data_IF_749633947188
#
_entry.id   IF_749633947188
#
_cell.length_a   1.000
_cell.length_b   1.000
_cell.length_c   1.000
_cell.angle_alpha   90.00
_cell.angle_beta   90.00
_cell.angle_gamma   90.00
#
_symmetry.space_group_name_H-M   'P 1'
#
loop_
_entity.id
_entity.type
_entity.pdbx_description
1 polymer ?
#
# COMPACT_ATOMS: atom_id res chain seq x y z
N UNK A 1 16.56 7.16 7.41
CA UNK A 1 16.53 5.33 6.95
C UNK A 1 17.94 5.44 7.45
N UNK A 2 18.02 3.98 8.40
CA UNK A 2 18.93 3.50 8.21
C UNK A 2 19.64 2.42 7.81
N UNK A 3 20.67 2.21 7.51
CA UNK A 3 21.49 1.08 6.64
C UNK A 3 20.75 -0.42 6.89
N UNK A 4 20.62 -0.40 8.14
CA UNK A 4 20.09 -1.71 8.55
C UNK A 4 18.85 -1.93 8.12
N UNK A 5 17.37 -0.91 7.75
CA UNK A 5 16.10 -1.21 7.36
C UNK A 5 16.45 -1.27 5.91
N UNK A 6 17.41 -0.47 5.13
CA UNK A 6 18.00 -1.15 4.04
C UNK A 6 18.12 -2.36 3.39
N UNK A 7 19.10 -2.91 4.39
CA UNK A 7 19.30 -4.22 4.10
C UNK A 7 18.09 -5.41 4.72
N UNK A 8 17.01 -4.86 5.45
CA UNK A 8 16.31 -5.50 5.65
C UNK A 8 15.01 -5.50 4.53
N UNK A 9 15.12 -4.68 3.67
CA UNK A 9 14.04 -4.35 2.31
C UNK A 9 15.10 -5.23 1.26
N UNK A 10 16.38 -5.42 1.37
CA UNK A 10 17.14 -5.73 0.06
C UNK A 10 16.38 -7.61 0.73
N UNK A 11 15.95 -7.95 1.74
CA UNK A 11 15.83 -9.08 2.15
C UNK A 11 13.91 -9.84 1.37
N UNK A 12 13.87 -9.01 0.40
CA UNK A 12 12.76 -8.85 -0.61
C UNK A 12 12.91 -10.30 -1.13
N UNK A 13 11.28 -10.78 -1.62
CA UNK A 13 11.05 -11.61 -2.21
C UNK A 13 10.94 -11.43 -3.77
N UNK A 14 10.78 -10.27 -4.21
CA UNK A 14 10.93 -10.33 -5.60
C UNK A 14 12.31 -9.30 -6.10
N UNK A 15 12.76 -9.87 -7.35
CA UNK A 15 14.01 -9.32 -7.79
C UNK A 15 14.19 -7.65 -7.82
N UNK A 16 12.85 -7.19 -8.38
CA UNK A 16 12.60 -5.77 -8.95
C UNK A 16 13.09 -5.44 -7.49
N UNK A 17 12.64 -5.56 -6.33
CA UNK A 17 12.47 -4.99 -4.77
C UNK A 17 14.14 -4.85 -4.40
N UNK A 18 14.30 -6.19 -4.46
CA UNK A 18 15.82 -6.81 -4.57
C UNK A 18 17.13 -5.26 -5.08
N UNK A 19 16.82 -5.15 -6.02
CA UNK A 19 17.43 -4.51 -7.11
C UNK A 19 17.97 -2.91 -6.48
N UNK A 20 16.09 -2.49 -6.18
CA UNK A 20 16.03 -1.46 -5.64
C UNK A 20 16.66 -1.21 -4.51
N UNK A 21 16.45 -1.59 -3.69
CA UNK A 21 17.27 -2.43 -2.16
C UNK A 21 18.40 -1.91 -2.35
N UNK A 22 19.42 -2.75 -2.98
CA UNK A 22 20.84 -2.32 -3.48
C UNK A 22 21.24 -1.40 -3.80
N UNK A 23 20.27 -0.40 -5.15
CA UNK A 23 20.65 0.25 -5.46
C UNK A 23 20.69 1.79 -4.11
N UNK A 24 19.33 1.55 -3.26
CA UNK A 24 18.93 2.61 -2.26
C UNK A 24 20.30 2.11 -1.19
N UNK A 25 21.48 1.02 -1.08
CA UNK A 25 22.15 1.04 -0.44
C UNK A 25 23.42 1.90 -1.06
N UNK A 26 23.83 1.10 -2.13
CA UNK A 26 24.77 1.94 -2.70
C UNK A 26 24.94 3.43 -3.32
N UNK A 27 23.80 4.03 -2.97
CA UNK A 27 23.74 5.85 -2.76
C UNK A 27 23.51 6.03 -1.40
N UNK A 28 23.56 5.08 -0.43
CA UNK A 28 23.81 5.70 0.82
C UNK A 28 25.03 5.10 1.41
N UNK A 29 26.04 4.30 0.75
CA UNK A 29 26.83 4.01 1.64
C UNK A 29 27.41 2.42 0.69
N UNK A 30 28.34 3.31 -0.31
CA UNK A 30 29.20 2.23 -0.87
C UNK A 30 29.76 1.17 -0.19
N UNK A 31 30.47 1.84 0.33
CA UNK A 31 31.36 0.60 0.91
C UNK A 31 30.63 -0.41 1.79
N UNK A 32 29.05 -0.36 2.32
CA UNK A 32 28.42 -1.15 2.65
C UNK A 32 27.68 -1.96 1.42
N UNK A 33 27.30 -1.54 0.33
CA UNK A 33 27.00 -2.31 -0.97
C UNK A 33 28.00 -3.30 -1.35
N UNK A 34 29.29 -2.88 -1.27
CA UNK A 34 30.47 -3.74 -1.64
C UNK A 34 30.45 -4.90 -1.01
N UNK A 35 30.95 -4.77 0.53
CA UNK A 35 30.92 -5.18 1.35
C UNK A 35 29.30 -6.57 1.68
N UNK A 36 28.61 -6.04 0.90
CA UNK A 36 26.85 -7.34 0.74
C UNK A 36 27.32 -7.96 -0.47
N UNK A 37 27.99 -7.27 -1.32
CA UNK A 37 27.83 -8.19 -2.66
C UNK A 37 28.90 -9.37 -2.78
N UNK A 38 30.27 -9.15 -2.06
CA UNK A 38 30.86 -9.97 -1.64
C UNK A 38 30.78 -11.34 -1.38
N UNK A 39 29.34 -11.20 -0.90
CA UNK A 39 28.41 -12.60 0.09
C UNK A 39 27.30 -12.95 -1.15
N UNK A 40 27.28 -14.12 -1.52
CA UNK A 40 26.52 -14.20 -2.67
C UNK A 40 24.98 -14.25 -1.83
N UNK A 41 23.87 -13.38 -2.69
CA UNK A 41 22.60 -13.29 -2.45
C UNK A 41 21.80 -14.69 -2.09
N UNK A 42 22.04 -15.54 -2.72
CA UNK A 42 21.65 -17.06 -2.16
C UNK A 42 21.51 -17.47 -0.81
N UNK A 43 22.36 -16.95 -0.05
CA UNK A 43 22.15 -16.98 1.34
C UNK A 43 21.66 -15.92 2.23
N UNK A 44 20.99 -15.08 1.64
CA UNK A 44 20.75 -13.97 2.50
C UNK A 44 19.51 -13.40 1.87
N UNK A 45 18.70 -13.59 0.96
CA UNK A 45 17.83 -12.81 0.89
C UNK A 45 16.93 -13.93 -0.54
N UNK A 46 15.82 -13.54 -0.27
CA UNK A 46 14.41 -14.58 -0.43
C UNK A 46 14.22 -14.26 -2.31
N UNK A 47 14.71 -13.48 -2.94
CA UNK A 47 14.62 -13.20 -4.50
C UNK A 47 15.31 -14.22 -4.96
N UNK A 48 16.54 -15.11 -4.12
CA UNK A 48 17.41 -15.71 -5.00
C UNK A 48 17.41 -17.08 -4.26
N UNK A 49 16.58 -17.34 -3.42
CA UNK A 49 16.13 -18.85 -2.93
C UNK A 49 15.63 -19.63 -4.15
N UNK A 50 15.80 -20.97 -3.88
CA UNK A 50 15.51 -21.83 -4.86
C UNK A 50 13.90 -21.84 -4.86
N UNK A 51 13.23 -22.12 -5.72
CA UNK A 51 11.54 -22.18 -5.45
C UNK A 51 10.74 -23.44 -4.93
N UNK A 52 12.10 -24.85 -4.79
CA UNK A 52 11.29 -25.81 -4.14
C UNK A 52 11.34 -25.93 -2.91
N UNK A 53 11.94 -25.13 -2.11
CA UNK A 53 12.01 -24.75 -0.43
C UNK A 53 11.38 -23.16 0.13
N UNK A 54 10.14 -23.19 0.34
CA UNK A 54 9.68 -21.94 0.67
C UNK A 54 9.72 -21.58 1.94
N UNK A 55 10.91 -21.68 3.35
CA UNK A 55 10.95 -21.23 4.50
C UNK A 55 11.40 -19.98 4.49
N UNK A 56 10.26 -18.94 5.18
CA UNK A 56 10.67 -17.45 5.50
C UNK A 56 11.05 -17.20 6.28
N UNK A 57 11.77 -18.22 6.84
CA UNK A 57 13.00 -18.23 8.08
C UNK A 57 14.19 -18.26 7.38
N UNK A 58 14.74 -16.88 7.47
CA UNK A 58 16.13 -16.91 6.87
C UNK A 58 17.16 -16.53 8.17
N UNK A 59 16.98 -16.03 9.31
CA UNK A 59 17.45 -15.97 10.25
C UNK A 59 18.33 -17.33 11.30
N UNK A 60 19.49 -16.75 11.57
CA UNK A 60 20.02 -18.20 12.83
C UNK A 60 19.33 -18.17 13.63
N UNK A 61 18.15 -17.43 14.36
CA UNK A 61 17.28 -17.47 15.13
C UNK A 61 17.40 -18.76 15.84
N UNK A 62 16.67 -19.57 14.94
CA UNK A 62 16.51 -20.90 15.44
C UNK A 62 17.67 -22.05 16.05
N UNK A 63 18.29 -21.69 15.45
CA UNK A 63 20.21 -22.14 16.12
C UNK A 63 20.18 -21.33 17.16
N UNK A 64 20.00 -19.95 17.06
CA UNK A 64 20.39 -19.08 18.88
C UNK A 64 19.49 -19.03 19.63
N UNK A 65 18.61 -19.61 18.98
CA UNK A 65 17.23 -20.15 20.67
C UNK A 65 17.34 -21.34 20.99
N UNK A 66 17.74 -22.33 20.10
CA UNK A 66 18.33 -23.46 20.87
C UNK A 66 19.23 -23.62 21.94
N UNK A 67 20.42 -22.70 21.17
CA UNK A 67 21.86 -22.72 21.93
C UNK A 67 21.34 -22.34 23.35
N UNK A 68 20.41 -21.05 23.14
CA UNK A 68 20.16 -20.53 24.05
C UNK A 68 19.45 -21.50 25.08
N UNK A 69 18.53 -21.90 24.78
CA UNK A 69 17.53 -23.17 25.65
C UNK A 69 18.69 -24.65 26.10
N UNK A 70 19.55 -24.91 25.01
CA UNK A 70 20.61 -25.88 25.92
C UNK A 70 21.71 -25.30 26.63
N UNK A 71 21.94 -24.34 26.72
CA UNK A 71 23.21 -23.59 26.98
C UNK A 71 23.09 -24.31 28.87
N UNK A 72 22.40 -24.54 29.57
CA UNK A 72 21.99 -24.67 31.31
C UNK A 72 22.54 -25.84 31.32
N UNK A 73 22.10 -27.11 30.01
CA UNK A 73 21.64 -27.98 30.48
C UNK A 73 23.03 -29.05 29.96
N UNK A 74 23.64 -28.00 28.85
CA UNK A 74 25.48 -28.81 28.99
C UNK A 74 26.41 -28.68 29.88
N UNK A 75 26.28 -27.65 30.71
CA UNK A 75 27.48 -27.77 31.74
C UNK A 75 27.05 -29.26 32.65
N UNK A 76 26.29 -29.91 32.68
CA UNK A 76 25.83 -30.90 33.22
C UNK A 76 26.15 -32.29 32.56
N UNK A 77 26.42 -33.64 33.87
CA UNK A 77 26.49 -34.68 33.22
C UNK A 77 25.65 -35.36 32.10
N UNK A 78 26.07 -36.52 31.45
CA UNK A 78 25.00 -36.75 30.20
C UNK A 78 23.60 -37.19 30.90
N UNK A 79 23.35 -37.60 31.64
CA UNK A 79 21.95 -38.15 32.32
C UNK A 79 21.16 -36.77 32.57
N UNK A 80 22.27 -36.04 33.27
CA UNK A 80 21.94 -34.83 34.25
C UNK A 80 21.17 -33.54 32.96
N UNK A 81 21.57 -33.79 32.22
CA UNK A 81 21.74 -32.80 30.81
C UNK A 81 20.67 -33.28 29.65
N UNK A 82 20.12 -34.83 29.59
CA UNK A 82 19.28 -35.69 28.65
C UNK A 82 18.00 -35.46 29.61
N UNK A 83 17.70 -35.12 30.82
CA UNK A 83 16.81 -35.13 32.20
C UNK A 83 16.35 -33.78 31.62
N UNK A 84 17.53 -32.98 32.01
CA UNK A 84 16.95 -30.80 31.95
C UNK A 84 16.32 -30.83 30.55
N UNK A 85 16.79 -31.08 29.14
CA UNK A 85 16.09 -31.24 27.70
C UNK A 85 15.06 -31.51 27.94
N UNK A 86 14.72 -32.82 28.75
CA UNK A 86 13.45 -33.54 28.54
C UNK A 86 11.96 -32.80 29.37
N UNK A 87 12.85 -32.38 30.36
CA UNK A 87 12.25 -31.35 31.34
C UNK A 87 11.43 -30.01 30.96
N UNK A 88 12.71 -29.33 30.09
CA UNK A 88 12.28 -28.25 28.94
C UNK A 88 11.54 -28.19 27.95
N UNK A 89 11.33 -29.30 27.53
CA UNK A 89 10.62 -29.74 26.41
C UNK A 89 8.92 -30.36 26.51
N UNK A 90 8.85 -30.93 28.04
CA UNK A 90 7.42 -31.18 28.36
C UNK A 90 6.78 -29.67 28.81
N UNK A 91 7.54 -29.13 29.71
CA UNK A 91 7.28 -27.38 29.89
C UNK A 91 6.81 -26.60 29.15
N UNK A 92 7.56 -26.62 27.79
CA UNK A 92 6.98 -25.63 26.67
C UNK A 92 6.00 -26.41 25.59
N UNK A 93 5.75 -27.72 25.81
CA UNK A 93 4.85 -28.29 25.33
C UNK A 93 3.56 -28.18 26.18
N UNK A 94 3.06 -28.14 27.72
CA UNK A 94 2.31 -27.46 28.31
C UNK A 94 2.10 -26.13 28.48
N UNK A 95 3.16 -25.14 28.75
CA UNK A 95 2.87 -24.02 28.31
C UNK A 95 1.97 -23.68 27.21
N UNK A 96 2.12 -24.02 25.57
CA UNK A 96 1.94 -23.85 24.60
C UNK A 96 0.29 -24.43 24.85
N UNK A 97 0.23 -25.31 25.08
CA UNK A 97 -0.97 -26.12 25.41
C UNK A 97 -2.39 -24.90 26.21
N UNK A 98 -1.73 -24.87 26.69
CA UNK A 98 -2.38 -23.89 28.00
C UNK A 98 -2.50 -22.73 27.74
N UNK A 99 -1.83 -22.01 26.64
CA UNK A 99 -2.06 -21.07 25.64
C UNK A 99 -3.04 -21.02 24.61
N UNK A 100 -3.27 -22.19 24.33
CA UNK A 100 -4.55 -22.69 23.25
C UNK A 100 -5.33 -22.64 24.16
N UNK A 101 -5.48 -23.39 25.06
CA UNK A 101 -6.72 -24.02 25.61
C UNK A 101 -7.63 -22.66 25.98
N UNK A 102 -6.93 -21.60 26.41
CA UNK A 102 -7.39 -20.03 26.66
C UNK A 102 -7.84 -18.97 25.49
N UNK A 103 -7.69 -19.48 24.52
CA UNK A 103 -7.17 -18.66 23.22
C UNK A 103 -8.67 -19.04 22.47
N UNK A 104 -10.06 -18.30 22.10
CA UNK A 104 -11.16 -18.86 21.10
C UNK A 104 -10.88 -18.16 19.81
N UNK A 105 -10.81 -19.37 18.82
CA UNK A 105 -10.91 -18.91 17.38
C UNK A 105 -10.41 -19.94 16.66
N UNK A 106 -10.23 -20.10 15.22
CA UNK A 106 -9.60 -21.43 14.50
C UNK A 106 -8.71 -20.72 14.04
N UNK A 107 -7.93 -19.80 14.24
CA UNK A 107 -6.44 -19.43 14.11
C UNK A 107 -5.43 -19.28 15.17
N UNK A 108 -4.44 -19.68 15.19
CA UNK A 108 -3.44 -19.21 16.01
C UNK A 108 -3.08 -17.67 16.11
N UNK A 109 -2.81 -16.67 17.58
CA UNK A 109 -2.74 -15.55 17.74
C UNK A 109 -1.75 -14.92 16.55
N UNK A 110 -0.87 -14.99 16.24
CA UNK A 110 -0.02 -14.86 15.68
C UNK A 110 0.04 -15.04 14.02
N UNK A 111 -0.80 -16.08 13.61
CA UNK A 111 -1.48 -15.94 12.18
C UNK A 111 -2.33 -15.03 12.12
N UNK A 112 -3.39 -15.16 12.59
CA UNK A 112 -4.85 -13.76 13.30
C UNK A 112 -4.36 -12.47 12.65
N UNK A 113 -3.26 -12.65 13.37
CA UNK A 113 -2.26 -10.71 13.22
C UNK A 113 -1.58 -10.71 12.13
N UNK A 114 -0.86 -11.30 11.57
CA UNK A 114 -0.08 -11.19 10.38
C UNK A 114 -1.62 -11.27 9.04
N UNK A 115 -2.00 -11.88 8.79
CA UNK A 115 -3.07 -11.87 8.46
C UNK A 115 -3.94 -10.51 8.55
N UNK A 116 -4.37 -9.87 9.58
CA UNK A 116 -5.05 -8.57 9.85
C UNK A 116 -4.18 -7.73 9.60
N UNK A 117 -3.44 -7.60 9.54
CA UNK A 117 -1.94 -6.63 8.79
C UNK A 117 -2.00 -6.79 7.68
N UNK A 118 -2.29 -7.72 7.11
CA UNK A 118 -2.38 -7.90 5.15
C UNK A 118 -3.89 -7.29 5.04
N UNK A 119 -4.51 -7.47 5.61
CA UNK A 119 -5.65 -6.97 5.71
C UNK A 119 -5.56 -5.43 5.28
N UNK A 120 -5.20 -5.03 6.19
CA UNK A 120 -5.25 -3.45 6.68
C UNK A 120 -4.55 -2.71 5.40
N UNK A 121 -3.09 -3.16 4.93
CA UNK A 121 -2.56 -3.14 3.67
C UNK A 121 -3.51 -3.54 2.65
N UNK A 122 -4.19 -3.85 2.65
CA UNK A 122 -5.02 -4.23 1.10
C UNK A 122 -6.36 -3.48 1.06
N UNK A 123 -6.58 -2.86 2.24
CA UNK A 123 -7.47 -1.63 2.13
C UNK A 123 -7.03 -0.01 1.79
N UNK A 124 -5.58 -0.44 1.11
CA UNK A 124 -4.62 0.93 0.93
C UNK A 124 -4.56 0.94 -0.41
N UNK A 125 -5.76 -0.43 -1.24
CA UNK A 125 -5.81 -0.68 -2.74
C UNK A 125 -6.70 -0.49 -2.96
N UNK A 126 -7.37 -0.05 -4.24
CA UNK A 126 -9.02 0.09 -4.31
C UNK A 126 -8.94 -1.00 -5.79
N UNK A 127 -9.53 -1.76 -6.22
CA UNK A 127 -10.04 -2.72 -7.38
C UNK A 127 -10.98 -1.86 -8.40
N UNK A 128 -10.74 -1.47 -9.35
CA UNK A 128 -11.49 -1.68 -10.77
C UNK A 128 -11.69 -2.62 -11.68
N UNK A 129 -12.99 -2.75 -11.66
CA UNK A 129 -12.98 -3.85 -13.16
C UNK A 129 -12.81 -3.40 -14.03
N UNK A 130 -11.86 -4.00 -14.76
CA UNK A 130 -11.94 -4.09 -16.36
C UNK A 130 -12.78 -5.01 -17.30
N UNK A 131 -13.46 -5.79 -16.67
CA UNK A 131 -14.17 -6.84 -17.59
C UNK A 131 -13.56 -8.37 -17.22
N UNK A 132 -14.77 -9.35 -17.40
CA UNK A 132 -14.32 -10.63 -17.19
C UNK A 132 -13.90 -11.28 -15.60
N UNK A 133 -12.58 -11.51 -15.60
CA UNK A 133 -11.83 -11.94 -14.34
C UNK A 133 -10.75 -11.10 -14.17
N UNK A 134 -10.78 -9.70 -14.93
CA UNK A 134 -9.46 -8.97 -14.75
C UNK A 134 -9.87 -7.67 -13.79
N UNK A 135 -9.24 -7.27 -13.29
CA UNK A 135 -9.30 -5.89 -12.39
C UNK A 135 -7.82 -5.17 -12.35
N UNK A 136 -8.18 -3.98 -13.05
CA UNK A 136 -6.78 -2.54 -12.27
C UNK A 136 -6.84 -2.78 -10.74
N UNK A 137 -5.50 -2.44 -10.17
CA UNK A 137 -5.72 -2.31 -8.68
C UNK A 137 -4.82 -1.03 -8.44
N UNK A 138 -5.54 0.07 -8.17
CA UNK A 138 -5.02 1.24 -7.78
C UNK A 138 -4.62 1.19 -6.36
N UNK A 139 -3.23 1.63 -6.44
CA UNK A 139 -3.36 2.07 -4.55
C UNK A 139 -3.22 3.50 -4.47
N UNK A 140 -3.11 3.63 -2.90
CA UNK A 140 -3.49 5.01 -2.09
C UNK A 140 -2.49 6.18 -2.65
N UNK A 141 -1.62 5.71 -2.84
CA UNK A 141 -0.25 6.02 -3.07
C UNK A 141 0.22 5.95 -4.26
N UNK A 142 -0.65 6.32 -5.56
CA UNK A 142 -0.39 6.06 -7.08
C UNK A 142 0.70 5.19 -7.13
N UNK A 143 1.14 5.16 -8.89
CA UNK A 143 2.18 4.66 -9.10
C UNK A 143 3.53 5.24 -8.87
N UNK A 144 4.51 4.53 -8.18
CA UNK A 144 5.42 5.14 -8.23
C UNK A 144 6.22 6.46 -9.20
N UNK A 145 5.66 7.56 -9.53
CA UNK A 145 6.36 8.24 -10.50
C UNK A 145 7.33 8.19 -11.07
N UNK A 146 8.06 7.89 -11.62
CA UNK A 146 9.18 7.03 -12.04
C UNK A 146 10.15 8.41 -10.89
N UNK A 147 9.96 9.69 -11.27
CA UNK A 147 10.92 10.75 -10.70
C UNK A 147 10.22 11.71 -10.17
N UNK A 148 8.94 11.53 -9.22
CA UNK A 148 8.69 12.14 -7.79
C UNK A 148 10.25 12.17 -6.74
N UNK A 149 11.05 13.04 -6.97
CA UNK A 149 11.80 12.94 -5.98
C UNK A 149 10.92 13.46 -4.34
N UNK A 150 11.46 13.01 -3.46
CA UNK A 150 10.96 13.20 -1.96
C UNK A 150 11.70 14.39 -1.74
N UNK A 151 11.18 15.65 -1.46
CA UNK A 151 12.46 16.93 -0.35
C UNK A 151 12.44 16.05 0.76
N UNK A 152 13.51 16.54 1.43
CA UNK A 152 14.18 15.41 2.83
C UNK A 152 13.62 16.97 3.35
N UNK A 153 13.30 16.87 4.67
CA UNK A 153 13.07 17.87 6.06
C UNK A 153 14.30 18.79 5.87
N UNK A 154 15.19 18.37 5.80
CA UNK A 154 16.22 19.42 5.91
C UNK A 154 17.42 20.28 4.47
N UNK A 155 16.28 20.09 3.83
CA UNK A 155 16.83 20.67 2.56
C UNK A 155 16.47 22.27 2.50
N UNK A 156 17.65 22.75 2.59
CA UNK A 156 17.57 24.46 2.59
C UNK A 156 17.16 24.91 1.50
N UNK A 157 16.30 25.90 1.15
CA UNK A 157 15.58 26.48 0.44
C UNK A 157 16.98 27.34 -0.20
N UNK A 158 17.60 27.18 -1.01
CA UNK A 158 18.53 27.74 -1.79
C UNK A 158 17.42 28.85 -2.57
N UNK A 159 17.74 30.25 -1.43
CA UNK A 159 17.11 30.98 -2.55
C UNK A 159 18.01 31.77 -3.82
N UNK A 160 18.32 31.34 -4.17
CA UNK A 160 19.56 31.77 -5.25
C UNK A 160 19.57 31.04 -5.94
N UNK A 161 19.78 31.31 -7.39
CA UNK A 161 20.07 31.14 -9.21
C UNK A 161 19.07 30.60 -9.84
N UNK A 162 17.74 31.66 -10.19
CA UNK A 162 17.58 30.56 -11.42
C UNK A 162 18.51 30.67 -12.38
N UNK A 163 18.87 29.09 -12.16
CA UNK A 163 19.46 28.42 -13.95
C UNK A 163 18.87 28.33 -14.94
N UNK A 164 18.53 28.91 -15.64
CA UNK A 164 18.09 29.24 -17.07
C UNK A 164 18.40 27.81 -17.54
N UNK A 165 17.28 26.48 -17.65
CA UNK A 165 17.86 25.21 -18.10
C UNK A 165 17.85 25.57 -19.72
N UNK A 166 19.06 25.76 -19.92
CA UNK A 166 19.19 25.75 -21.61
C UNK A 166 18.74 25.01 -22.42
N UNK A 167 17.73 25.31 -23.49
CA UNK A 167 17.48 24.92 -24.53
C UNK A 167 15.76 25.36 -24.87
N UNK A 168 15.37 26.78 -23.93
CA UNK A 168 13.58 27.02 -24.49
C UNK A 168 13.96 28.52 -24.59
N UNK A 169 14.47 28.81 -26.01
CA UNK A 169 14.43 30.24 -26.36
C UNK A 169 13.16 31.22 -25.84
N UNK A 170 13.24 32.23 -25.14
CA UNK A 170 11.73 32.81 -24.45
C UNK A 170 11.17 33.73 -25.63
N UNK A 171 10.06 33.41 -26.18
CA UNK A 171 9.40 34.02 -27.07
C UNK A 171 9.02 35.61 -26.66
N UNK A 172 10.19 36.20 -26.84
CA UNK A 172 9.96 37.95 -26.83
C UNK A 172 10.59 38.40 -28.76
N UNK A 173 9.41 38.62 -28.96
CA UNK A 173 9.43 39.38 -30.04
C UNK A 173 8.33 37.85 -31.01
N UNK A 174 7.96 37.25 -30.68
CA UNK A 174 6.82 36.44 -31.44
C UNK A 174 5.72 37.33 -31.15
N UNK A 175 5.38 37.90 -33.03
CA UNK A 175 3.98 38.24 -33.00
C UNK A 175 3.49 37.38 -32.98
N UNK A 176 2.37 37.32 -32.21
CA UNK A 176 1.22 36.39 -32.62
C UNK A 176 0.31 36.83 -33.82
N UNK A 177 -0.23 35.30 -34.15
CA UNK A 177 -1.00 36.40 -35.45
C UNK A 177 -2.13 35.07 -35.40
N UNK A 178 -3.46 35.93 -35.69
CA UNK A 178 -4.80 34.94 -35.30
C UNK A 178 -4.94 33.79 -36.40
N UNK A 179 -5.40 32.89 -35.94
CA UNK A 179 -5.29 31.43 -36.73
C UNK A 179 -7.06 31.85 -37.80
N UNK A 180 -7.57 32.72 -37.50
CA UNK A 180 -8.72 32.84 -38.53
C UNK A 180 -8.65 33.76 -39.37
N UNK A 181 -8.14 34.95 -39.11
CA UNK A 181 -7.67 36.37 -39.89
C UNK A 181 -6.18 36.50 -39.91
N UNK A 182 -5.38 35.65 -39.44
CA UNK A 182 -3.62 35.22 -40.06
C UNK A 182 -2.94 36.65 -39.72
N UNK A 183 -3.78 37.72 -39.08
CA UNK A 183 -3.66 38.88 -38.43
C UNK A 183 -2.99 39.18 -37.59
N UNK A 184 -1.64 40.02 -37.18
CA UNK A 184 -1.12 39.93 -35.70
C UNK A 184 -2.32 40.33 -34.54
N UNK A 185 -1.51 40.79 -33.76
CA UNK A 185 -1.91 41.63 -32.46
C UNK A 185 -3.26 40.91 -31.62
N UNK A 186 -3.49 39.71 -31.97
CA UNK A 186 -5.03 39.11 -31.82
C UNK A 186 -4.82 37.72 -31.44
N UNK A 187 -5.78 36.71 -30.83
CA UNK A 187 -6.38 35.15 -31.05
C UNK A 187 -7.45 35.11 -32.45
N UNK A 188 -7.95 34.40 -32.01
CA UNK A 188 -8.98 33.40 -32.32
C UNK A 188 -10.52 33.45 -32.19
N UNK A 189 -10.06 33.72 -30.42
CA UNK A 189 -10.94 34.21 -29.41
C UNK A 189 -11.62 35.39 -29.53
N UNK A 190 -10.49 36.24 -29.46
CA UNK A 190 -10.27 37.99 -29.73
C UNK A 190 -11.19 38.32 -31.57
N UNK A 191 -11.00 37.13 -32.76
CA UNK A 191 -10.83 37.73 -33.86
C UNK A 191 -12.64 38.50 -34.29
N UNK A 192 -12.83 39.85 -34.84
CA UNK A 192 -14.21 39.94 -35.63
C UNK A 192 -14.67 38.89 -36.00
N UNK A 193 -14.03 38.23 -37.24
CA UNK A 193 -14.35 36.81 -37.96
C UNK A 193 -15.37 35.66 -37.10
N UNK A 194 -14.70 35.55 -36.00
CA UNK A 194 -15.55 35.24 -35.01
C UNK A 194 -16.87 35.83 -34.36
N UNK A 195 -16.97 37.00 -34.34
CA UNK A 195 -17.68 37.39 -33.62
C UNK A 195 -19.13 37.70 -34.88
N UNK A 196 -19.46 37.77 -35.98
CA UNK A 196 -19.56 37.61 -37.14
C UNK A 196 -20.82 36.75 -37.46
N UNK A 197 -19.79 35.28 -37.39
CA UNK A 197 -20.65 33.68 -37.47
C UNK A 197 -21.28 33.50 -36.31
N UNK A 198 -21.59 34.52 -35.13
CA UNK A 198 -22.61 34.44 -33.99
C UNK A 198 -23.67 35.23 -34.22
N UNK A 199 -24.33 36.36 -34.89
CA UNK A 199 -24.58 37.59 -35.41
C UNK A 199 -25.43 37.31 -36.84
N UNK A 200 -24.85 36.38 -37.32
CA UNK A 200 -25.82 36.06 -38.79
C UNK A 200 -27.02 34.67 -38.37
N UNK A 201 -27.56 34.27 -37.65
CA UNK A 201 -27.60 33.23 -37.26
C UNK A 201 -29.35 33.74 -36.75
N UNK A 202 -29.39 35.18 -36.74
CA UNK A 202 -30.56 36.02 -36.07
C UNK A 202 -31.30 35.99 -37.37
N UNK A 203 -32.31 34.87 -38.32
CA UNK A 203 -32.87 35.88 -39.08
C UNK A 203 -33.95 34.18 -38.94
N UNK A 204 -34.60 33.56 -38.57
CA UNK A 204 -35.96 33.00 -39.35
C UNK A 204 -37.26 33.51 -38.13
N UNK A 205 -38.40 33.17 -38.65
CA UNK A 205 -39.57 33.61 -38.06
C UNK A 205 -40.57 32.51 -37.09
N UNK A 206 -41.53 32.93 -36.20
CA UNK A 206 -41.63 32.03 -35.39
C UNK A 206 -42.08 30.80 -35.42
N UNK A 207 -42.06 29.61 -34.66
CA UNK A 207 -42.74 28.64 -33.61
C UNK A 207 -43.00 27.43 -34.69
N UNK A 208 -42.40 26.43 -34.37
CA UNK A 208 -43.11 25.03 -34.39
C UNK A 208 -42.75 24.05 -32.86
N UNK A 209 -43.60 23.93 -31.72
CA UNK A 209 -43.76 23.94 -30.64
C UNK A 209 -43.03 22.27 -30.57
N UNK A 210 -42.61 21.63 -31.13
CA UNK A 210 -42.18 20.27 -31.48
C UNK A 210 -40.47 19.60 -31.24
N UNK A 211 -39.84 20.19 -31.17
CA UNK A 211 -38.30 19.68 -31.05
C UNK A 211 -37.49 19.63 -29.80
N UNK A 212 -37.43 18.77 -28.77
CA UNK A 212 -36.67 18.48 -28.21
C UNK A 212 -35.42 18.48 -28.20
N UNK A 213 -34.29 19.68 -27.94
CA UNK A 213 -32.85 18.92 -28.34
C UNK A 213 -32.52 19.25 -26.85
N UNK A 214 -31.28 18.34 -26.30
CA UNK A 214 -31.12 18.39 -25.06
C UNK A 214 -29.72 18.75 -24.68
N UNK A 215 -29.65 20.38 -24.08
CA UNK A 215 -28.97 21.22 -23.60
C UNK A 215 -28.64 20.89 -22.36
N UNK A 216 -27.33 20.02 -21.72
CA UNK A 216 -26.87 19.94 -20.46
C UNK A 216 -26.60 21.25 -19.59
N UNK A 217 -27.02 21.60 -18.79
CA UNK A 217 -26.69 22.84 -17.72
C UNK A 217 -26.23 22.28 -16.75
N UNK A 218 -25.05 23.06 -16.00
CA UNK A 218 -24.31 22.57 -15.34
C UNK A 218 -24.26 22.69 -14.05
N UNK A 219 -24.08 21.89 -13.03
CA UNK A 219 -24.32 22.07 -11.53
C UNK A 219 -24.02 23.02 -11.06
N UNK A 220 -25.06 23.78 -10.02
CA UNK A 220 -24.89 24.50 -9.24
C UNK A 220 -24.57 23.80 -7.90
N UNK A 221 -24.08 24.91 -7.20
CA UNK A 221 -23.55 24.28 -6.21
C UNK A 221 -24.87 24.20 -4.66
N UNK A 222 -24.71 23.26 -3.82
CA UNK A 222 -25.71 23.14 -2.82
C UNK A 222 -25.17 24.06 -1.63
N UNK A 223 -26.05 24.81 -1.39
CA UNK A 223 -25.91 25.20 0.59
C UNK A 223 -26.59 24.33 1.38
N UNK A 224 -25.71 24.19 2.75
CA UNK A 224 -26.30 23.32 3.69
C UNK A 224 -27.73 23.56 4.52
N UNK A 225 -28.26 22.44 4.66
CA UNK A 225 -29.52 22.53 5.04
C UNK A 225 -29.37 21.70 6.94
N UNK A 226 -29.86 22.52 8.02
CA UNK A 226 -29.50 22.44 9.41
C UNK A 226 -29.71 20.38 9.65
N UNK A 227 -29.35 20.43 11.07
CA UNK A 227 -29.12 19.13 11.93
C UNK A 227 -30.09 18.77 12.64
N UNK A 228 -30.42 17.37 12.64
CA UNK A 228 -31.09 16.27 13.67
C UNK A 228 -30.51 15.48 15.18
N UNK A 229 -30.53 16.15 15.84
CA UNK A 229 -30.52 15.01 16.99
C UNK A 229 -31.49 13.85 17.50
N UNK A 230 -30.46 13.41 17.94
CA UNK A 230 -31.44 11.68 17.97
C UNK A 230 -32.00 11.24 18.91
N UNK A 231 -32.54 9.84 18.18
CA UNK A 231 -33.71 9.02 18.69
C UNK A 231 -33.53 8.34 19.82
N UNK A 232 -33.64 8.62 21.36
CA UNK A 232 -33.65 7.72 22.38
C UNK A 232 -34.36 5.96 22.29
N UNK A 233 -33.26 5.27 23.25
CA UNK A 233 -33.72 4.07 23.29
C UNK A 233 -35.52 3.53 23.58
N UNK A 234 -35.72 2.69 23.63
CA UNK A 234 -36.62 1.28 24.39
C UNK A 234 -36.28 -0.04 24.28
N UNK A 235 -36.57 -1.12 24.97
CA UNK A 235 -35.53 -2.16 24.99
C UNK A 235 -36.67 -3.36 24.98
N UNK A 236 -36.20 -4.39 24.00
CA UNK A 236 -37.40 -5.79 24.35
C UNK A 236 -36.70 -6.87 24.88
N UNK A 237 -36.97 -7.25 26.03
CA UNK A 237 -37.17 -8.52 26.69
C UNK A 237 -36.33 -9.77 26.34
N UNK A 238 -35.93 -9.68 27.40
CA UNK A 238 -35.13 -11.18 27.92
C UNK A 238 -36.85 -12.42 28.09
N UNK A 239 -35.93 -13.43 27.41
CA UNK A 239 -36.84 -14.55 28.32
C UNK A 239 -36.14 -16.14 28.16
N UNK A 240 -36.54 -16.40 29.37
CA UNK A 240 -35.38 -17.74 29.60
C UNK A 240 -36.51 -18.77 29.16
N UNK A 241 -35.56 -20.26 28.37
CA UNK A 241 -36.11 -20.93 28.73
C UNK A 241 -34.94 -22.72 28.58
N UNK A 242 -35.21 -23.00 29.50
CA UNK A 242 -34.88 -24.23 30.07
C UNK A 242 -34.08 -25.14 29.49
N UNK A 243 -33.17 -25.54 30.26
CA UNK A 243 -32.25 -26.93 30.07
C UNK A 243 -33.11 -28.35 29.40
N UNK A 244 -32.46 -28.87 28.93
CA UNK A 244 -32.99 -30.37 28.52
C UNK A 244 -31.75 -31.04 28.04
N UNK A 245 -32.15 -32.46 28.73
CA UNK A 245 -30.61 -33.01 29.03
C UNK A 245 -29.90 -33.64 27.64
N UNK A 246 -28.54 -33.85 27.59
CA UNK A 246 -28.00 -34.99 27.10
C UNK A 246 -27.88 -35.92 27.24
N UNK A 247 -28.42 -37.33 26.72
CA UNK A 247 -29.05 -38.15 26.41
C UNK A 247 -27.95 -39.12 26.01
N UNK A 248 -26.62 -39.79 26.58
CA UNK A 248 -25.84 -40.75 26.39
C UNK A 248 -26.33 -42.24 25.46
N UNK A 249 -25.69 -41.67 24.32
CA UNK A 249 -25.53 -43.22 24.23
C UNK A 249 -24.08 -44.06 23.81
N UNK A 250 -23.97 -45.24 23.66
CA UNK A 250 -22.58 -45.86 24.36
C UNK A 250 -21.83 -46.35 22.68
N UNK A 251 -20.67 -46.42 22.89
CA UNK A 251 -19.13 -47.41 21.75
C UNK A 251 -20.36 -48.61 21.06
N UNK A 252 -20.14 -48.91 19.52
CA UNK A 252 -19.65 -50.01 18.84
C UNK A 252 -18.97 -49.54 18.01
#
# INVERSE_FOLDING_TARGET
MALKDILWRARATKMADFERAMNDMRTRNTAAYEWLMQRPATHWSKSHFSTHCKSDILLNNMSESFNHMVLRARSKHIVDMLETIRLILMKRVQMRRDQMMKHTGDLCPKIAKILEDMKKKSMEFIAHWNGKDEFEIESAYGRPKKHARKKDPDEVKDKEKHVKKSGKLGKKCVTMKCSLCHQPNHNARGCQLNKKSTEESMDVPAADPDRRSNVKKGRKRKTPTPEKEPDVISPTRVTSTSRSNIVTSPLE
#
